data_IF_612828245010
#
_entry.id   IF_612828245010
#
_cell.length_a   1.000
_cell.length_b   1.000
_cell.length_c   1.000
_cell.angle_alpha   90.00
_cell.angle_beta   90.00
_cell.angle_gamma   90.00
#
_symmetry.space_group_name_H-M   'P 1'
#
loop_
_entity.id
_entity.type
_entity.pdbx_description
1 polymer ?
#
# COMPACT_ATOMS: atom_id res chain seq x y z
N UNK A 1 28.07 -17.49 79.44
CA UNK A 1 27.96 -16.70 78.61
C UNK A 1 27.87 -16.81 77.18
N UNK A 2 28.98 -17.63 76.88
CA UNK A 2 29.60 -17.39 75.34
C UNK A 2 29.03 -17.45 74.03
N UNK A 3 28.05 -18.58 74.00
CA UNK A 3 27.16 -19.04 72.95
C UNK A 3 25.99 -18.17 72.31
N UNK A 4 25.34 -17.20 73.03
CA UNK A 4 24.50 -16.28 72.96
C UNK A 4 24.97 -15.32 72.54
N UNK A 5 26.20 -14.81 72.41
CA UNK A 5 26.81 -13.51 71.66
C UNK A 5 27.33 -13.54 70.38
N UNK A 6 27.62 -14.89 69.77
CA UNK A 6 27.72 -15.79 68.70
C UNK A 6 26.70 -15.53 67.82
N UNK A 7 25.56 -16.38 68.79
CA UNK A 7 24.53 -16.66 68.14
C UNK A 7 23.49 -14.57 67.36
N UNK A 8 24.11 -13.78 68.31
CA UNK A 8 23.59 -12.69 67.97
C UNK A 8 24.96 -11.84 66.81
N UNK A 9 25.82 -12.33 66.90
CA UNK A 9 27.05 -11.36 65.61
C UNK A 9 26.02 -12.49 64.15
N UNK A 10 25.90 -13.89 64.38
CA UNK A 10 25.81 -14.54 62.86
C UNK A 10 24.52 -14.30 62.50
N UNK A 11 23.18 -13.95 63.85
CA UNK A 11 22.14 -13.48 62.75
C UNK A 11 22.00 -11.89 62.40
N UNK A 12 23.00 -10.97 62.97
CA UNK A 12 22.95 -9.41 62.41
C UNK A 12 23.94 -9.10 61.41
N UNK A 13 24.62 -10.41 60.81
CA UNK A 13 25.82 -10.69 59.74
C UNK A 13 24.64 -11.21 58.70
N UNK A 14 24.33 -11.99 58.85
CA UNK A 14 22.62 -12.88 58.00
C UNK A 14 22.08 -11.87 57.27
N UNK A 15 21.33 -10.90 58.62
CA UNK A 15 20.44 -9.40 58.25
C UNK A 15 21.71 -8.77 57.02
N UNK A 16 22.15 -8.43 57.79
CA UNK A 16 23.70 -7.56 56.80
C UNK A 16 23.39 -7.75 55.35
N UNK A 17 24.02 -9.01 55.06
CA UNK A 17 24.17 -9.24 53.72
C UNK A 17 22.86 -9.57 53.11
N UNK A 18 21.69 -9.47 53.48
CA UNK A 18 20.23 -9.47 52.90
C UNK A 18 20.32 -8.34 52.57
N UNK A 19 20.88 -7.14 52.87
CA UNK A 19 20.48 -5.58 52.60
C UNK A 19 21.17 -4.90 51.27
N UNK A 20 23.03 -6.28 51.15
CA UNK A 20 23.43 -5.46 50.48
C UNK A 20 23.11 -6.20 49.08
N UNK A 21 22.25 -6.45 48.77
CA UNK A 21 21.65 -7.37 47.01
C UNK A 21 20.91 -6.04 46.71
N UNK A 22 20.60 -5.45 47.05
CA UNK A 22 19.42 -4.31 45.97
C UNK A 22 20.09 -3.97 45.10
N UNK A 23 20.44 -3.97 44.41
CA UNK A 23 21.13 -3.05 43.43
C UNK A 23 20.13 -2.00 42.75
N UNK A 24 19.81 -0.98 42.63
CA UNK A 24 18.81 -0.60 42.20
C UNK A 24 18.42 -0.86 40.57
N UNK A 25 17.57 -1.19 39.92
CA UNK A 25 17.58 -1.23 38.43
C UNK A 25 17.86 0.24 38.12
N UNK A 26 19.55 0.10 37.23
CA UNK A 26 19.55 1.11 36.69
C UNK A 26 18.64 1.54 35.64
N UNK A 27 18.39 2.94 35.53
CA UNK A 27 17.26 3.77 34.73
C UNK A 27 17.53 3.51 33.32
N UNK A 28 16.84 2.44 32.32
CA UNK A 28 16.90 2.37 31.33
C UNK A 28 17.24 3.62 30.72
N UNK A 29 18.18 4.64 29.58
CA UNK A 29 18.05 5.79 29.06
C UNK A 29 17.67 5.58 27.96
N UNK A 30 16.40 6.38 27.65
CA UNK A 30 15.45 6.47 26.75
C UNK A 30 15.79 6.86 25.78
N UNK A 31 15.61 5.98 24.41
CA UNK A 31 15.99 6.40 23.14
C UNK A 31 15.10 7.68 22.76
N UNK A 32 16.21 8.70 22.11
CA UNK A 32 15.41 10.20 22.13
C UNK A 32 15.62 9.81 20.10
N UNK A 33 14.15 10.14 19.87
CA UNK A 33 13.40 10.52 18.17
C UNK A 33 13.10 12.05 18.16
N UNK A 34 13.92 11.95 16.93
CA UNK A 34 13.75 13.24 16.37
C UNK A 34 12.94 13.71 14.70
N UNK A 35 11.74 14.26 14.71
CA UNK A 35 11.46 14.14 13.33
C UNK A 35 11.74 15.20 12.40
N UNK A 36 12.13 14.76 11.14
CA UNK A 36 12.87 16.03 10.45
C UNK A 36 11.78 16.20 9.10
N UNK A 37 11.21 15.06 8.74
CA UNK A 37 9.98 14.69 8.02
C UNK A 37 9.24 13.86 7.77
N UNK A 38 8.10 14.01 8.12
CA UNK A 38 7.33 15.12 7.64
C UNK A 38 6.82 16.24 8.51
N UNK A 39 6.68 17.54 8.06
CA UNK A 39 6.03 18.47 9.38
C UNK A 39 5.00 17.85 9.69
N UNK A 40 4.59 18.32 11.07
CA UNK A 40 3.64 18.09 11.89
C UNK A 40 2.33 18.88 11.38
N UNK A 41 1.42 18.21 11.08
CA UNK A 41 -0.04 18.06 10.81
C UNK A 41 0.08 18.25 9.57
N UNK A 42 1.03 18.18 8.35
CA UNK A 42 1.19 18.05 6.74
C UNK A 42 0.22 17.04 6.03
N UNK A 43 -0.10 17.89 5.12
CA UNK A 43 -1.67 17.44 4.19
C UNK A 43 -0.95 16.35 3.07
N UNK A 44 -0.85 15.17 2.70
CA UNK A 44 -0.25 14.55 1.69
C UNK A 44 -1.62 14.20 0.81
N UNK A 45 -1.82 13.68 -0.42
CA UNK A 45 -2.83 13.14 -1.29
C UNK A 45 -1.99 11.85 -1.78
N UNK A 46 -3.22 11.29 -1.40
CA UNK A 46 -2.95 9.28 -2.07
C UNK A 46 -3.80 9.22 -2.93
N UNK A 47 -3.40 8.04 -4.04
CA UNK A 47 -1.91 7.23 -3.44
C UNK A 47 -0.94 7.85 -4.22
N UNK A 48 0.45 7.65 -2.93
CA UNK A 48 1.36 8.61 -3.03
C UNK A 48 2.65 7.69 -2.11
N UNK A 49 3.93 8.18 -2.45
CA UNK A 49 5.01 7.51 -1.40
C UNK A 49 5.05 9.25 -0.46
N UNK A 50 4.98 8.81 0.74
CA UNK A 50 5.30 9.87 1.97
C UNK A 50 6.96 9.48 2.56
N UNK A 51 7.66 10.62 2.53
CA UNK A 51 9.14 10.48 2.74
C UNK A 51 9.27 10.30 4.18
N UNK A 52 9.49 9.52 5.21
CA UNK A 52 9.85 10.01 6.36
C UNK A 52 11.29 10.57 6.71
N UNK A 53 11.70 11.10 7.38
CA UNK A 53 12.90 11.40 7.86
C UNK A 53 12.93 11.98 9.37
N UNK A 54 14.12 11.17 9.50
CA UNK A 54 14.55 11.09 11.35
C UNK A 54 15.51 10.73 12.05
N UNK A 55 15.92 11.35 13.14
CA UNK A 55 16.83 10.95 13.98
C UNK A 55 17.12 9.89 14.98
N UNK A 56 17.60 9.06 15.28
CA UNK A 56 17.98 8.51 16.51
C UNK A 56 18.86 8.54 17.47
N UNK A 57 18.81 8.92 18.30
CA UNK A 57 19.80 9.29 19.65
C UNK A 57 19.42 7.73 20.44
N UNK A 58 20.66 6.78 20.97
CA UNK A 58 19.96 5.38 22.01
C UNK A 58 22.09 5.50 22.51
N UNK A 59 22.00 4.69 23.48
CA UNK A 59 22.94 4.93 24.09
C UNK A 59 23.22 2.98 24.02
N UNK A 60 21.97 2.58 23.88
CA UNK A 60 22.04 0.72 23.51
C UNK A 60 21.82 0.77 21.75
N UNK A 61 22.64 -0.50 21.26
CA UNK A 61 22.38 -1.07 20.09
C UNK A 61 21.10 -1.33 19.68
N UNK A 62 20.66 -0.58 18.66
CA UNK A 62 18.90 -0.76 18.13
C UNK A 62 18.93 -1.89 17.10
N UNK A 63 17.82 -3.06 17.49
CA UNK A 63 17.91 -3.52 17.21
C UNK A 63 16.97 -3.99 15.96
N UNK A 64 15.70 -2.87 15.76
CA UNK A 64 15.33 -2.30 14.80
C UNK A 64 14.53 -0.87 14.69
N UNK A 65 14.23 -0.83 13.69
CA UNK A 65 12.98 0.91 13.66
C UNK A 65 12.13 -0.06 12.55
N UNK A 66 11.01 0.42 13.12
CA UNK A 66 9.95 0.14 11.99
C UNK A 66 9.11 1.43 12.09
N UNK A 67 8.59 1.41 10.55
CA UNK A 67 7.59 2.60 10.08
C UNK A 67 6.74 2.33 9.26
N UNK A 68 5.56 3.30 10.05
CA UNK A 68 4.20 3.23 9.15
C UNK A 68 3.51 3.96 9.52
N UNK A 69 2.49 4.31 8.55
CA UNK A 69 1.37 5.20 8.72
C UNK A 69 -0.14 4.67 8.90
N UNK A 70 -0.66 4.94 10.11
CA UNK A 70 -1.61 4.39 10.96
C UNK A 70 -2.46 5.61 11.37
N UNK A 71 -4.28 4.75 11.19
CA UNK A 71 -5.16 5.78 11.20
C UNK A 71 -5.42 6.50 12.44
N UNK A 72 -5.90 7.19 13.28
CA UNK A 72 -6.70 7.23 14.33
C UNK A 72 -6.81 6.40 15.72
N UNK A 73 -7.05 5.40 15.15
CA UNK A 73 -7.01 4.01 15.73
C UNK A 73 -5.87 3.16 15.99
N UNK A 74 -4.76 3.78 15.95
CA UNK A 74 -3.44 3.45 15.47
C UNK A 74 -3.51 1.85 14.22
N UNK A 75 -4.38 1.80 13.49
CA UNK A 75 -4.03 0.21 12.48
C UNK A 75 -3.71 1.12 11.19
N UNK A 76 -2.34 0.61 11.11
CA UNK A 76 -2.03 0.69 9.66
C UNK A 76 -2.21 1.29 8.37
N UNK A 77 -2.40 1.99 7.99
CA UNK A 77 -3.11 2.06 6.61
C UNK A 77 -1.73 2.13 5.61
N UNK A 78 -0.60 2.23 5.86
CA UNK A 78 0.64 1.65 4.77
C UNK A 78 1.05 0.21 5.43
N UNK A 79 2.07 -0.49 4.38
CA UNK A 79 2.39 -1.19 5.16
C UNK A 79 3.49 -0.94 6.16
N UNK A 80 4.10 -1.81 7.11
CA UNK A 80 4.76 -1.58 8.31
C UNK A 80 6.74 -2.34 7.45
N UNK A 81 7.47 -0.92 7.35
CA UNK A 81 8.88 -0.92 6.75
C UNK A 81 9.51 -1.82 8.49
N UNK A 82 10.53 -2.31 8.04
CA UNK A 82 11.48 -2.63 9.53
C UNK A 82 12.58 -2.53 9.14
N UNK A 83 13.48 -1.99 9.56
CA UNK A 83 15.13 -1.39 9.40
C UNK A 83 15.64 -2.36 10.56
N UNK A 84 16.67 -2.85 10.57
CA UNK A 84 17.64 -3.64 11.33
C UNK A 84 19.33 -2.77 11.01
N UNK A 85 19.35 -1.77 12.10
CA UNK A 85 20.26 -0.48 11.50
C UNK A 85 21.71 -1.32 11.96
N UNK A 86 22.80 -0.99 11.53
CA UNK A 86 23.81 -1.67 12.40
C UNK A 86 25.21 -0.41 13.11
N UNK A 87 25.34 -0.80 13.96
CA UNK A 87 25.64 0.18 15.47
C UNK A 87 25.65 1.74 15.09
N UNK A 88 25.96 2.31 14.05
CA UNK A 88 26.34 3.55 13.55
C UNK A 88 25.37 4.60 13.09
N UNK A 89 23.84 3.79 12.53
CA UNK A 89 22.91 4.73 11.81
C UNK A 89 22.24 5.80 12.67
N UNK A 90 22.13 6.84 13.01
CA UNK A 90 21.58 7.86 13.24
C UNK A 90 20.57 8.78 12.62
N UNK A 91 20.66 8.77 11.30
CA UNK A 91 19.82 9.26 10.21
C UNK A 91 19.39 8.15 9.21
N UNK A 92 18.03 7.99 9.15
CA UNK A 92 16.90 7.68 8.46
C UNK A 92 16.34 8.16 7.61
N UNK A 93 15.87 7.97 6.26
CA UNK A 93 15.33 8.00 5.38
C UNK A 93 14.87 7.36 4.80
N UNK A 94 13.22 7.50 4.72
CA UNK A 94 12.69 5.97 4.41
C UNK A 94 11.05 6.39 3.58
N UNK A 95 11.10 5.89 2.39
CA UNK A 95 9.98 6.25 1.59
C UNK A 95 8.80 4.99 1.74
N UNK A 96 7.70 5.65 2.65
CA UNK A 96 6.86 5.15 2.39
C UNK A 96 5.34 4.97 1.86
N UNK A 97 5.34 3.96 1.10
CA UNK A 97 4.14 4.03 0.07
C UNK A 97 2.61 4.06 0.75
N UNK A 98 1.90 4.71 0.41
CA UNK A 98 0.48 5.05 0.62
C UNK A 98 -0.31 4.95 -0.37
N UNK A 99 -1.40 3.69 -0.50
CA UNK A 99 -2.21 3.50 -1.09
C UNK A 99 -3.86 4.70 -1.16
N UNK A 100 -4.37 4.35 -1.71
CA UNK A 100 -5.55 5.06 -1.97
C UNK A 100 -6.79 4.51 -0.65
N UNK A 101 -7.35 5.71 -0.18
CA UNK A 101 -8.42 5.44 1.01
C UNK A 101 -9.67 5.23 0.63
N UNK A 102 -9.93 3.84 1.04
CA UNK A 102 -10.75 2.92 0.55
C UNK A 102 -12.21 3.55 0.80
N UNK A 103 -12.57 3.93 1.56
CA UNK A 103 -13.87 4.57 3.04
C UNK A 103 -13.88 6.28 2.48
N UNK A 104 -12.72 6.82 2.58
CA UNK A 104 -12.64 8.13 3.28
C UNK A 104 -11.66 8.89 2.56
N UNK A 105 -12.81 10.39 1.81
CA UNK A 105 -11.75 11.23 1.44
C UNK A 105 -10.56 11.73 1.70
N UNK A 106 -10.81 11.88 3.27
CA UNK A 106 -9.84 12.25 3.78
C UNK A 106 -9.81 11.63 5.37
N UNK A 107 -8.57 11.33 6.09
CA UNK A 107 -8.20 10.78 7.47
C UNK A 107 -7.40 11.83 7.96
N UNK A 108 -7.39 11.72 9.61
CA UNK A 108 -6.12 11.98 9.78
C UNK A 108 -5.79 10.62 10.32
N UNK A 109 -3.90 10.66 10.34
CA UNK A 109 -3.23 10.03 10.55
C UNK A 109 -2.15 10.04 11.06
N UNK A 110 -1.07 9.07 11.80
CA UNK A 110 -0.07 9.25 12.58
C UNK A 110 1.26 8.38 11.45
N UNK A 111 2.25 9.14 11.43
CA UNK A 111 3.37 8.74 11.28
C UNK A 111 3.69 8.08 12.21
N UNK A 112 4.00 6.61 12.39
CA UNK A 112 4.12 5.70 13.69
C UNK A 112 5.85 5.26 13.52
N UNK A 113 6.44 5.75 14.56
CA UNK A 113 8.20 5.41 14.65
C UNK A 113 7.99 4.08 15.95
N UNK A 114 8.32 3.17 15.62
CA UNK A 114 8.87 2.03 16.66
C UNK A 114 10.08 1.81 16.70
N UNK A 115 11.10 1.96 17.80
CA UNK A 115 12.31 1.69 17.86
C UNK A 115 12.28 0.98 19.17
N UNK A 116 13.34 -0.32 18.89
CA UNK A 116 13.50 -1.11 20.00
C UNK A 116 15.12 -1.37 20.50
N UNK A 117 15.25 -1.59 21.35
CA UNK A 117 16.51 -1.97 21.82
C UNK A 117 16.69 -2.67 22.98
N UNK A 118 17.96 -3.24 23.48
CA UNK A 118 18.15 -4.17 24.32
C UNK A 118 17.43 -3.75 25.69
N UNK A 119 16.90 -2.62 25.53
CA UNK A 119 16.07 -2.00 27.34
C UNK A 119 14.70 -1.70 27.48
N UNK A 120 14.29 -1.21 25.90
CA UNK A 120 13.05 -1.10 25.43
C UNK A 120 12.24 -0.25 23.82
N UNK A 121 11.15 -0.91 23.78
CA UNK A 121 10.60 -0.59 22.64
C UNK A 121 9.84 1.06 23.02
N UNK A 122 10.42 2.23 22.19
CA UNK A 122 9.95 3.48 22.36
C UNK A 122 9.10 3.42 21.19
N UNK A 123 7.65 3.90 21.06
CA UNK A 123 6.92 4.83 19.80
C UNK A 123 6.80 6.26 20.14
N UNK A 124 7.13 6.29 18.95
CA UNK A 124 6.74 8.38 19.00
C UNK A 124 5.94 8.65 17.83
N UNK A 125 5.11 9.80 17.48
CA UNK A 125 4.15 10.06 16.42
C UNK A 125 4.27 10.99 15.84
N UNK A 126 4.17 11.35 14.63
CA UNK A 126 3.82 12.56 13.99
C UNK A 126 2.64 12.27 13.16
N UNK A 127 1.75 13.71 13.95
CA UNK A 127 0.07 13.93 13.24
C UNK A 127 0.25 14.45 11.48
N UNK A 128 -0.38 13.76 10.95
CA UNK A 128 -0.17 14.24 9.24
C UNK A 128 -2.06 14.28 9.02
N UNK A 129 -2.20 14.77 7.96
CA UNK A 129 -3.36 14.28 7.11
C UNK A 129 -3.76 13.34 6.07
N UNK A 130 -3.76 12.97 5.59
CA UNK A 130 -3.88 11.79 4.44
C UNK A 130 -5.37 12.53 3.18
N UNK A 131 -5.29 12.69 2.15
CA UNK A 131 -6.60 12.88 1.75
C UNK A 131 -6.49 12.25 0.01
N UNK A 132 -7.63 11.75 -0.57
CA UNK A 132 -7.31 11.03 -1.87
C UNK A 132 -6.81 11.99 -2.93
N UNK A 133 -6.07 12.21 -3.66
CA UNK A 133 -6.10 12.77 -4.81
C UNK A 133 -7.49 12.54 -5.57
N UNK A 134 -8.05 13.69 -5.76
CA UNK A 134 -9.59 13.68 -6.36
C UNK A 134 -9.48 13.26 -7.56
N UNK A 135 -10.27 11.86 -7.80
CA UNK A 135 -10.65 10.95 -8.48
C UNK A 135 -11.95 12.00 -9.32
N UNK A 136 -11.39 12.43 -10.53
CA UNK A 136 -12.61 13.04 -11.35
C UNK A 136 -13.14 11.99 -12.01
N UNK A 137 -14.43 11.56 -11.27
CA UNK A 137 -14.97 10.80 -12.11
C UNK A 137 -15.54 11.59 -13.76
N UNK A 138 -15.15 10.80 -14.23
CA UNK A 138 -15.19 11.09 -16.01
C UNK A 138 -16.25 10.88 -16.71
N UNK A 139 -17.03 9.66 -16.05
CA UNK A 139 -18.18 9.09 -16.32
C UNK A 139 -18.08 7.23 -16.35
N UNK A 140 -19.13 7.08 -17.10
CA UNK A 140 -19.19 5.04 -17.08
C UNK A 140 -19.65 4.69 -18.62
N UNK A 141 -19.45 3.36 -19.34
CA UNK A 141 -19.71 2.90 -20.39
C UNK A 141 -20.44 1.74 -19.94
N UNK A 142 -21.60 1.50 -20.70
CA UNK A 142 -22.66 0.39 -20.46
C UNK A 142 -22.44 -0.56 -22.06
N UNK A 143 -22.00 -1.62 -21.86
CA UNK A 143 -22.44 -2.71 -22.88
C UNK A 143 -23.18 -3.17 -23.09
N UNK A 144 -24.32 -3.32 -23.70
CA UNK A 144 -25.47 -3.87 -24.03
C UNK A 144 -25.37 -4.87 -25.37
N UNK A 145 -26.33 -6.15 -25.35
CA UNK A 145 -26.27 -7.03 -26.72
C UNK A 145 -27.46 -6.29 -26.97
N UNK A 146 -27.41 -6.42 -28.85
CA UNK A 146 -28.51 -5.77 -29.47
C UNK A 146 -29.43 -6.60 -30.38
N UNK A 147 -28.65 -7.76 -31.15
CA UNK A 147 -28.83 -8.68 -31.74
C UNK A 147 -27.99 -9.69 -32.65
N UNK A 148 -28.27 -11.05 -33.17
CA UNK A 148 -27.51 -11.73 -34.01
C UNK A 148 -25.70 -11.12 -33.89
N UNK A 149 -25.09 -11.74 -32.64
CA UNK A 149 -23.53 -11.45 -32.82
C UNK A 149 -23.46 -9.79 -32.43
N UNK A 150 -24.07 -9.08 -32.18
CA UNK A 150 -23.43 -7.37 -31.96
C UNK A 150 -23.88 -7.04 -30.34
N UNK A 151 -23.18 -6.14 -30.07
CA UNK A 151 -22.65 -5.67 -29.13
C UNK A 151 -22.40 -4.18 -29.25
N UNK A 152 -23.57 -2.97 -28.06
CA UNK A 152 -23.17 -1.83 -28.18
C UNK A 152 -23.47 -1.39 -27.29
N UNK A 153 -22.14 -0.18 -26.83
CA UNK A 153 -21.07 0.30 -25.94
C UNK A 153 -21.58 1.83 -25.91
N UNK A 154 -22.10 2.18 -24.85
CA UNK A 154 -22.16 3.72 -24.54
C UNK A 154 -21.46 4.34 -23.53
N UNK A 155 -20.99 5.67 -23.68
CA UNK A 155 -20.44 6.34 -22.87
C UNK A 155 -21.30 7.19 -22.01
N UNK A 156 -21.60 7.33 -20.83
CA UNK A 156 -21.97 8.44 -20.22
C UNK A 156 -21.28 9.17 -19.44
N UNK A 157 -21.23 10.54 -19.88
CA UNK A 157 -20.27 11.55 -18.94
C UNK A 157 -20.32 11.65 -17.52
N UNK A 158 -20.01 12.65 -16.52
CA UNK A 158 -19.96 13.04 -15.23
C UNK A 158 -21.62 13.63 -15.02
N UNK A 159 -21.96 14.08 -16.28
CA UNK A 159 -23.66 14.78 -16.02
C UNK A 159 -24.53 13.36 -16.31
N UNK A 160 -24.32 12.07 -16.44
CA UNK A 160 -25.43 11.19 -17.21
C UNK A 160 -25.71 11.50 -18.65
N UNK A 161 -24.70 12.17 -19.49
CA UNK A 161 -25.43 12.75 -20.72
C UNK A 161 -24.43 11.56 -21.62
N UNK A 162 -25.01 11.19 -22.35
CA UNK A 162 -24.69 10.25 -23.70
C UNK A 162 -23.77 10.92 -24.43
N UNK A 163 -22.60 10.90 -24.75
CA UNK A 163 -21.41 11.72 -25.33
C UNK A 163 -20.80 10.65 -26.35
N UNK A 164 -20.94 9.15 -26.24
CA UNK A 164 -20.46 8.79 -27.80
C UNK A 164 -21.17 7.30 -27.33
N UNK A 165 -20.92 6.85 -28.40
CA UNK A 165 -21.90 5.63 -29.00
C UNK A 165 -20.55 4.40 -29.97
N UNK A 166 -20.55 3.40 -29.83
CA UNK A 166 -20.03 2.10 -30.54
C UNK A 166 -20.89 0.95 -30.84
N UNK A 167 -20.93 0.52 -32.29
CA UNK A 167 -21.69 -0.73 -32.06
C UNK A 167 -19.97 -1.99 -32.69
N UNK A 168 -20.32 -2.68 -31.56
CA UNK A 168 -18.94 -4.05 -31.79
C UNK A 168 -19.82 -5.27 -32.69
N UNK A 169 -18.72 -5.78 -33.65
CA UNK A 169 -18.84 -7.23 -33.85
C UNK A 169 -18.91 -8.22 -33.37
N UNK A 170 -19.49 -8.93 -32.41
CA UNK A 170 -19.27 -10.09 -31.11
C UNK A 170 -19.99 -9.82 -30.20
N UNK A 171 -20.35 -10.69 -29.33
CA UNK A 171 -20.93 -10.30 -27.97
C UNK A 171 -19.49 -10.04 -27.37
N UNK A 172 -19.72 -9.38 -26.21
CA UNK A 172 -18.45 -8.87 -25.71
C UNK A 172 -18.51 -10.29 -24.15
N UNK A 173 -17.15 -10.30 -24.49
CA UNK A 173 -17.05 -11.05 -23.12
C UNK A 173 -16.45 -11.07 -22.01
N UNK A 174 -15.78 -9.94 -22.26
CA UNK A 174 -14.84 -9.49 -20.44
C UNK A 174 -14.73 -7.68 -20.82
N UNK A 175 -14.46 -6.99 -20.16
CA UNK A 175 -14.53 -5.65 -20.19
C UNK A 175 -13.78 -5.68 -18.79
N UNK A 176 -12.49 -4.46 -19.35
CA UNK A 176 -11.70 -3.55 -17.95
C UNK A 176 -11.40 -2.47 -18.48
N UNK A 177 -11.27 -1.67 -17.49
CA UNK A 177 -10.85 -0.13 -17.79
C UNK A 177 -8.96 0.21 -17.12
N UNK A 178 -8.60 -0.05 -18.29
CA UNK A 178 -7.29 1.05 -18.26
C UNK A 178 -6.86 2.02 -18.00
N UNK A 179 -6.71 2.47 -16.11
CA UNK A 179 -7.41 3.95 -16.05
C UNK A 179 -6.23 4.76 -15.92
N UNK A 180 -4.46 4.17 -16.32
CA UNK A 180 -3.37 5.09 -16.55
C UNK A 180 -3.24 5.51 -17.98
N UNK A 181 -3.78 4.63 -18.64
CA UNK A 181 -3.82 4.99 -20.25
C UNK A 181 -4.78 5.33 -20.60
N UNK A 182 -6.40 5.53 -19.80
CA UNK A 182 -7.52 6.26 -20.53
C UNK A 182 -8.32 5.48 -21.49
N UNK A 183 -8.40 3.93 -21.03
CA UNK A 183 -8.45 3.22 -22.31
C UNK A 183 -9.63 1.76 -21.39
N UNK A 184 -10.87 1.86 -22.08
CA UNK A 184 -11.93 0.64 -22.63
C UNK A 184 -11.28 -0.53 -23.26
N UNK A 185 -10.80 -1.72 -22.44
CA UNK A 185 -10.02 -3.16 -22.70
C UNK A 185 -11.36 -4.04 -22.49
N UNK A 186 -11.49 -4.74 -23.95
CA UNK A 186 -12.88 -5.64 -24.01
C UNK A 186 -12.38 -6.61 -24.99
N UNK A 187 -13.31 -7.92 -24.51
CA UNK A 187 -13.06 -9.08 -25.59
C UNK A 187 -14.66 -9.52 -26.30
N UNK A 188 -14.14 -10.23 -27.21
CA UNK A 188 -15.58 -10.54 -28.10
C UNK A 188 -15.38 -11.96 -28.08
N UNK A 189 -16.48 -12.46 -28.73
CA UNK A 189 -16.62 -14.59 -28.68
C UNK A 189 -16.18 -14.47 -30.37
N UNK A 190 -17.29 -13.80 -31.25
CA UNK A 190 -17.08 -13.78 -32.68
C UNK A 190 -17.63 -12.78 -33.32
N UNK A 191 -16.38 -12.40 -34.50
CA UNK A 191 -14.85 -12.68 -34.20
C UNK A 191 -14.66 -12.74 -32.86
N UNK A 192 -13.37 -13.56 -32.24
CA UNK A 192 -12.83 -13.29 -31.07
C UNK A 192 -11.57 -12.04 -31.32
N UNK A 193 -11.64 -11.50 -30.58
CA UNK A 193 -11.17 -10.02 -30.52
C UNK A 193 -10.75 -9.63 -29.23
N UNK A 194 -9.58 -8.96 -29.38
CA UNK A 194 -9.09 -8.40 -28.12
C UNK A 194 -8.84 -6.90 -28.43
N UNK A 195 -9.93 -5.59 -27.63
CA UNK A 195 -9.56 -4.43 -28.39
C UNK A 195 -9.67 -3.00 -27.25
N UNK A 196 -8.57 -2.39 -27.70
CA UNK A 196 -8.84 -1.39 -27.17
C UNK A 196 -9.68 -0.06 -27.08
N UNK A 197 -10.86 0.50 -26.28
CA UNK A 197 -10.58 2.00 -26.97
C UNK A 197 -10.76 3.21 -26.39
N UNK A 198 -10.41 4.42 -26.52
CA UNK A 198 -10.84 5.46 -25.24
C UNK A 198 -12.28 5.32 -25.18
N UNK A 199 -12.20 5.84 -23.49
CA UNK A 199 -13.55 5.55 -22.78
C UNK A 199 -14.35 6.67 -23.20
N UNK A 200 -13.37 7.34 -23.68
CA UNK A 200 -14.59 8.85 -23.61
C UNK A 200 -15.27 9.19 -25.06
N UNK A 201 -14.64 8.62 -26.48
CA UNK A 201 -14.93 8.78 -27.68
C UNK A 201 -14.98 7.64 -28.48
N UNK A 202 -15.11 6.26 -27.61
CA UNK A 202 -14.75 5.13 -28.25
C UNK A 202 -14.34 5.12 -29.22
N UNK A 203 -12.90 5.82 -29.29
CA UNK A 203 -12.17 5.52 -30.74
C UNK A 203 -11.29 4.17 -30.75
N UNK A 204 -10.80 3.26 -31.82
CA UNK A 204 -10.34 2.13 -31.41
C UNK A 204 -8.63 2.89 -31.51
N UNK A 205 -7.92 2.29 -30.35
CA UNK A 205 -6.50 2.69 -30.34
C UNK A 205 -5.61 1.32 -30.48
N UNK A 206 -6.21 -0.17 -30.31
CA UNK A 206 -5.32 -0.91 -30.79
C UNK A 206 -6.28 -2.18 -30.64
N UNK A 207 -5.91 -3.32 -31.40
CA UNK A 207 -6.51 -4.42 -31.28
C UNK A 207 -5.75 -5.26 -31.79
N UNK A 208 -5.92 -7.10 -31.38
CA UNK A 208 -5.05 -7.82 -31.24
C UNK A 208 -6.10 -9.14 -31.10
N UNK A 209 -5.42 -9.88 -32.54
CA UNK A 209 -6.37 -11.28 -32.92
C UNK A 209 -5.83 -12.34 -31.87
N UNK A 210 -6.74 -13.82 -31.69
CA UNK A 210 -6.44 -14.47 -30.85
C UNK A 210 -5.52 -15.71 -31.20
N UNK A 211 -4.43 -16.77 -30.96
CA UNK A 211 -3.37 -17.11 -31.09
C UNK A 211 -4.55 -18.53 -31.87
N UNK A 212 -4.00 -18.69 -33.11
CA UNK A 212 -3.97 -20.24 -33.22
C UNK A 212 -3.39 -21.37 -32.82
N UNK A 213 -3.62 -22.17 -32.75
CA UNK A 213 -4.88 -23.18 -32.78
C UNK A 213 -6.42 -22.35 -31.84
N UNK A 214 -5.68 -22.12 -30.75
CA UNK A 214 -7.31 -22.09 -29.78
C UNK A 214 -7.17 -20.62 -29.79
N UNK A 215 -8.12 -19.97 -31.07
CA UNK A 215 -8.42 -18.67 -30.76
C UNK A 215 -9.31 -18.19 -29.47
N UNK A 216 -8.89 -18.59 -28.40
CA UNK A 216 -9.84 -18.11 -27.52
C UNK A 216 -9.23 -17.16 -26.69
N UNK A 217 -10.08 -15.65 -25.75
CA UNK A 217 -9.68 -14.97 -24.70
C UNK A 217 -10.73 -15.78 -23.73
N UNK A 218 -9.71 -16.13 -22.25
CA UNK A 218 -10.19 -16.99 -21.52
C UNK A 218 -10.86 -15.73 -20.13
N UNK A 219 -9.78 -14.73 -20.01
CA UNK A 219 -10.20 -13.56 -19.39
C UNK A 219 -9.40 -12.39 -19.40
N UNK A 220 -9.35 -11.29 -18.98
CA UNK A 220 -8.51 -9.99 -19.39
C UNK A 220 -8.39 -9.06 -18.01
N UNK A 221 -7.87 -9.10 -17.41
CA UNK A 221 -6.97 -8.27 -16.23
C UNK A 221 -5.37 -6.78 -16.56
N UNK A 222 -6.22 -5.92 -15.83
CA UNK A 222 -5.61 -4.50 -15.93
C UNK A 222 -4.91 -4.31 -14.63
N UNK A 223 -3.15 -4.59 -14.71
CA UNK A 223 -2.66 -4.13 -13.83
C UNK A 223 -1.41 -3.04 -14.60
N UNK A 224 -1.95 -1.97 -14.30
CA UNK A 224 -1.03 -0.69 -14.84
C UNK A 224 0.56 -0.56 -14.75
N UNK A 225 1.49 -1.29 -15.48
CA UNK A 225 0.94 -0.57 -17.18
C UNK A 225 1.00 -1.43 -18.03
N UNK A 226 0.58 -2.95 -17.34
CA UNK A 226 0.28 -4.08 -17.77
C UNK A 226 -1.00 -4.82 -18.12
N UNK A 227 -1.23 -5.01 -19.25
CA UNK A 227 -2.64 -5.97 -19.22
C UNK A 227 -2.37 -7.58 -19.35
N UNK A 228 -2.82 -7.99 -18.41
CA UNK A 228 -2.89 -9.54 -18.42
C UNK A 228 -4.26 -10.22 -19.21
N UNK A 229 -4.06 -11.32 -19.92
CA UNK A 229 -5.38 -11.88 -20.67
C UNK A 229 -4.86 -12.92 -21.11
N UNK A 230 -5.55 -14.12 -20.77
CA UNK A 230 -5.67 -15.67 -20.59
C UNK A 230 -5.96 -16.39 -22.37
N UNK A 231 -5.09 -17.35 -22.89
CA UNK A 231 -5.70 -17.48 -24.19
C UNK A 231 -6.46 -19.25 -23.74
N UNK A 232 -7.02 -19.52 -24.79
CA UNK A 232 -7.69 -21.14 -25.27
C UNK A 232 -6.34 -22.42 -24.89
N UNK A 233 -5.00 -22.09 -24.77
CA UNK A 233 -4.67 -22.94 -25.23
C UNK A 233 -4.21 -23.13 -23.41
N UNK A 234 -4.60 -22.22 -22.44
CA UNK A 234 -4.32 -21.72 -21.09
C UNK A 234 -2.88 -21.57 -20.53
N UNK A 235 -2.55 -20.54 -21.18
CA UNK A 235 -1.28 -19.58 -21.13
C UNK A 235 -1.35 -18.22 -20.94
N UNK A 236 -0.96 -17.63 -20.17
CA UNK A 236 -1.36 -16.07 -19.46
C UNK A 236 -0.37 -15.38 -20.53
N UNK A 237 -0.88 -13.95 -21.08
CA UNK A 237 0.11 -13.61 -22.10
C UNK A 237 -0.27 -12.50 -21.33
N UNK A 238 1.06 -11.14 -20.98
CA UNK A 238 1.03 -9.50 -20.81
C UNK A 238 1.36 -9.12 -22.05
N UNK A 239 0.38 -7.76 -21.62
CA UNK A 239 0.98 -7.00 -22.84
C UNK A 239 1.09 -5.26 -22.36
N UNK A 240 1.56 -4.16 -22.61
CA UNK A 240 1.43 -2.91 -22.25
C UNK A 240 -0.27 -2.43 -22.99
N UNK A 241 -0.61 -2.10 -21.69
CA UNK A 241 -2.05 -1.71 -21.61
C UNK A 241 -2.41 -0.24 -22.64
N UNK A 242 -1.36 0.14 -23.04
CA UNK A 242 -1.82 1.44 -24.21
C UNK A 242 -1.61 1.44 -25.19
N UNK A 243 -0.38 -0.01 -25.50
CA UNK A 243 -0.09 0.00 -26.82
C UNK A 243 -0.50 -1.54 -27.78
N UNK A 244 -0.60 -2.09 -26.61
CA UNK A 244 -1.42 -4.33 -27.18
C UNK A 244 0.11 -4.61 -27.24
N UNK A 245 1.36 -3.79 -27.47
CA UNK A 245 2.51 -4.86 -27.85
C UNK A 245 3.44 -5.32 -26.27
N UNK A 246 3.54 -6.29 -26.67
CA UNK A 246 5.09 -7.30 -25.70
C UNK A 246 5.90 -6.11 -25.56
#
# INVERSE_FOLDING_TARGET
>A
MTNHFYRFIFSFLVVLSSIAGCKKPEKATPVAITFIAPEASSIFQVPDTILVKFNIESKSPIHYVRVSIDNEDLIPVSPQLFIYPVDSMRHFEIPVPVGALSAFDSMNCYVHLVVENDQKTTHEFMEIKLSNKPFAYKGFSVVTEEDGNKSRIYFYDEYMTETAQLSVIGKITHAVTARESDLLILTTAIPEILSAYSYSDLKLQWSRDPQLPYPEFTFIRDHSPLLYFGNGAGQVISTYSSTGLE
#
